data_IF_082933140542
#
_entry.id   IF_082933140542
#
_cell.length_a   1.000
_cell.length_b   1.000
_cell.length_c   1.000
_cell.angle_alpha   90.00
_cell.angle_beta   90.00
_cell.angle_gamma   90.00
#
_symmetry.space_group_name_H-M   'P 1'
#
loop_
_entity.id
_entity.type
_entity.pdbx_description
1 polymer ?
#
# COMPACT_ATOMS: atom_id res chain seq x y z
N UNK A 1 -5.52 12.34 15.56
CA UNK A 1 -5.44 13.87 14.62
C UNK A 1 -5.52 12.96 12.98
N UNK A 2 -6.63 13.00 12.48
CA UNK A 2 -7.30 12.60 10.71
C UNK A 2 -6.86 14.02 9.95
N UNK A 3 -5.40 14.26 9.89
CA UNK A 3 -4.80 14.83 9.22
C UNK A 3 -4.75 14.05 7.57
N UNK A 4 -5.09 15.03 6.41
CA UNK A 4 -4.44 14.48 5.00
C UNK A 4 -5.65 13.82 4.66
N UNK A 5 -6.60 13.50 4.03
CA UNK A 5 -7.48 13.14 3.17
C UNK A 5 -7.05 12.91 1.59
N UNK A 6 -6.43 12.37 0.63
CA UNK A 6 -5.44 12.79 -0.79
C UNK A 6 -6.60 11.95 -1.87
N UNK A 7 -7.01 12.57 -2.55
CA UNK A 7 -7.65 11.99 -3.72
C UNK A 7 -5.90 11.34 -4.58
N UNK A 8 -6.41 10.83 -6.03
CA UNK A 8 -5.37 9.88 -6.66
C UNK A 8 -4.39 10.50 -6.79
N UNK A 9 -4.87 11.96 -7.55
CA UNK A 9 -4.09 13.52 -8.16
C UNK A 9 -3.47 13.59 -7.54
N UNK A 10 -3.36 13.91 -6.22
CA UNK A 10 -2.62 14.40 -4.83
C UNK A 10 -1.66 13.12 -4.68
N UNK A 11 -1.78 11.75 -4.39
CA UNK A 11 -0.77 11.05 -3.98
C UNK A 11 -0.17 10.82 -5.14
N UNK A 12 -0.18 10.95 -6.29
CA UNK A 12 0.38 10.94 -7.45
C UNK A 12 1.51 11.87 -7.34
N UNK A 13 0.95 12.95 -7.73
CA UNK A 13 1.94 14.01 -7.00
C UNK A 13 2.66 13.98 -6.20
N UNK A 14 2.61 13.71 -4.86
CA UNK A 14 2.85 13.57 -3.57
C UNK A 14 4.09 12.31 -3.61
N UNK A 15 3.75 11.34 -4.12
CA UNK A 15 4.79 9.99 -4.54
C UNK A 15 5.67 9.79 -5.61
N UNK A 16 5.31 10.59 -6.64
CA UNK A 16 6.02 10.83 -8.18
C UNK A 16 5.33 9.44 -9.14
N UNK A 17 4.27 8.97 -8.99
CA UNK A 17 3.80 7.92 -9.39
C UNK A 17 2.16 8.24 -10.47
N UNK A 18 2.32 7.79 -11.79
CA UNK A 18 1.23 7.84 -12.35
C UNK A 18 -0.55 7.73 -11.38
N UNK A 19 -1.33 8.31 -11.53
CA UNK A 19 -2.34 8.07 -11.07
C UNK A 19 -2.90 6.51 -12.05
N UNK A 20 -2.70 5.69 -13.20
CA UNK A 20 -2.95 4.96 -13.40
C UNK A 20 -2.34 3.46 -12.58
N UNK A 21 -1.62 3.71 -12.02
CA UNK A 21 -0.58 2.58 -10.72
C UNK A 21 -0.94 2.84 -9.42
N UNK A 22 -1.73 4.30 -9.14
CA UNK A 22 -2.38 4.33 -8.22
C UNK A 22 -3.93 3.96 -8.45
N UNK A 23 -4.41 4.04 -9.06
CA UNK A 23 -5.93 3.20 -9.60
C UNK A 23 -5.74 2.00 -9.45
N UNK A 24 -4.52 1.46 -10.30
CA UNK A 24 -4.28 -0.34 -10.60
C UNK A 24 -4.24 -1.08 -9.23
N UNK A 25 -3.56 -0.22 -8.50
CA UNK A 25 -3.55 -0.81 -6.88
C UNK A 25 -4.05 -0.94 -6.30
N UNK A 26 -5.31 0.36 -5.97
CA UNK A 26 -6.67 0.75 -5.62
C UNK A 26 -7.40 -0.91 -5.66
N UNK A 27 -8.12 -1.27 -7.33
CA UNK A 27 -8.18 -1.83 -7.98
C UNK A 27 -8.16 -3.33 -7.35
N UNK A 28 -6.62 -3.02 -7.70
CA UNK A 28 -5.53 -4.82 -7.22
C UNK A 28 -6.47 -5.16 -5.61
N UNK A 29 -6.48 -4.13 -4.43
CA UNK A 29 -7.26 -4.23 -3.31
C UNK A 29 -5.71 -4.07 -2.34
N UNK A 30 -4.56 -3.90 -3.07
CA UNK A 30 -3.18 -3.84 -2.41
C UNK A 30 -3.56 -2.56 -1.38
N UNK A 31 -4.17 -1.56 -1.77
CA UNK A 31 -4.36 -0.19 -1.08
C UNK A 31 -5.56 0.21 -0.70
N UNK A 32 -6.45 0.17 0.50
CA UNK A 32 -7.65 0.48 0.46
C UNK A 32 -7.81 1.98 0.97
N UNK A 33 -8.94 2.92 0.39
CA UNK A 33 -9.32 3.93 0.55
C UNK A 33 -10.06 4.43 2.13
N UNK A 34 -9.13 5.10 3.12
CA UNK A 34 -9.91 5.67 4.10
C UNK A 34 -11.30 5.93 4.09
N UNK A 35 -11.86 6.35 2.93
CA UNK A 35 -13.42 6.55 2.82
C UNK A 35 -13.17 7.13 1.26
N UNK A 36 -14.60 7.00 0.62
CA UNK A 36 -14.94 7.58 -0.51
C UNK A 36 -15.88 8.49 -0.57
N UNK A 37 -15.60 9.46 -1.46
CA UNK A 37 -16.34 11.05 -1.53
C UNK A 37 -17.18 11.26 -2.93
N UNK A 38 -18.56 11.13 -2.74
CA UNK A 38 -18.90 10.80 -4.15
C UNK A 38 -18.35 9.54 -5.26
N UNK A 39 -17.98 8.80 -4.60
CA UNK A 39 -17.74 7.61 -5.45
C UNK A 39 -15.79 7.23 -5.33
N UNK A 40 -15.39 8.57 -5.14
CA UNK A 40 -13.94 9.33 -5.30
C UNK A 40 -13.10 8.65 -4.01
N UNK A 41 -12.25 7.76 -4.33
CA UNK A 41 -11.16 7.36 -2.96
C UNK A 41 -10.59 8.27 -2.45
N UNK A 42 -10.51 8.44 -0.97
CA UNK A 42 -9.42 9.46 -0.36
C UNK A 42 -9.01 8.51 -0.01
N UNK A 43 -7.91 8.87 0.48
CA UNK A 43 -6.65 8.19 0.81
C UNK A 43 -6.05 9.07 2.14
N UNK A 44 -5.69 8.11 3.06
CA UNK A 44 -4.82 8.62 4.16
C UNK A 44 -3.69 8.62 4.12
N UNK A 45 -2.70 8.83 5.37
CA UNK A 45 -1.18 8.41 5.54
C UNK A 45 -1.04 7.15 5.56
N UNK A 46 -1.77 6.32 5.94
CA UNK A 46 -1.18 5.13 6.02
C UNK A 46 -1.30 4.38 4.47
N UNK A 47 -2.26 4.99 3.83
CA UNK A 47 -2.67 4.69 2.35
C UNK A 47 -1.10 5.11 1.49
N UNK A 48 -0.95 6.30 1.95
CA UNK A 48 0.50 6.90 1.17
C UNK A 48 1.78 5.90 1.56
N UNK A 49 1.86 5.95 2.74
CA UNK A 49 2.93 4.85 2.51
C UNK A 49 2.89 3.40 2.28
N UNK A 50 1.36 2.51 2.03
CA UNK A 50 1.54 1.85 1.40
C UNK A 50 1.88 1.72 -0.03
N UNK A 51 1.17 2.99 -0.51
CA UNK A 51 1.39 3.08 -2.22
C UNK A 51 3.09 3.09 -2.23
N UNK A 52 3.69 4.00 -1.15
CA UNK A 52 5.64 3.88 -1.50
C UNK A 52 5.37 2.64 -1.10
N UNK A 53 5.27 1.66 -0.04
CA UNK A 53 5.53 0.12 -0.44
C UNK A 53 5.80 -0.35 -1.38
N UNK A 54 4.83 -0.41 -1.98
CA UNK A 54 4.23 -1.18 -3.08
C UNK A 54 5.26 -0.73 -4.26
N UNK A 55 5.23 0.46 -4.41
CA UNK A 55 6.11 1.05 -5.36
C UNK A 55 7.62 0.92 -5.21
N UNK A 56 7.96 0.52 -3.93
CA UNK A 56 9.52 0.75 -3.89
C UNK A 56 9.68 -1.42 -3.73
N UNK A 57 8.68 -2.02 -3.70
CA UNK A 57 8.52 -3.84 -3.99
C UNK A 57 8.75 -3.83 -5.01
N UNK A 58 8.02 -2.78 -6.21
CA UNK A 58 7.69 -3.32 -7.68
C UNK A 58 9.15 -2.95 -8.11
N UNK A 59 10.10 -2.11 -7.65
CA UNK A 59 11.28 -1.44 -7.71
C UNK A 59 12.17 -2.68 -8.17
N UNK A 60 11.96 -3.33 -6.85
CA UNK A 60 12.51 -4.66 -6.49
C UNK A 60 12.36 -5.73 -7.23
N UNK A 61 11.43 -5.74 -8.15
CA UNK A 61 11.13 -6.77 -9.14
C UNK A 61 9.88 -7.97 -8.47
N UNK A 62 9.26 -7.76 -7.52
CA UNK A 62 8.17 -7.97 -6.94
C UNK A 62 7.05 -8.17 -7.61
N UNK A 63 6.39 -8.97 -8.31
CA UNK A 63 5.17 -8.25 -8.97
C UNK A 63 4.04 -8.67 -8.35
N UNK A 64 3.25 -7.31 -8.65
CA UNK A 64 2.01 -7.17 -8.14
C UNK A 64 1.06 -8.12 -7.38
N UNK A 65 0.99 -9.58 -8.17
CA UNK A 65 0.29 -10.40 -7.50
C UNK A 65 1.09 -11.29 -6.10
N UNK A 66 2.67 -11.10 -6.16
CA UNK A 66 3.22 -11.25 -4.92
C UNK A 66 2.80 -10.64 -4.29
N UNK A 67 3.32 -9.07 -4.15
CA UNK A 67 3.23 -8.72 -3.29
C UNK A 67 1.79 -8.43 -2.35
N UNK A 68 0.93 -8.72 -3.47
CA UNK A 68 -0.70 -8.99 -2.79
C UNK A 68 -0.68 -9.93 -1.98
N UNK A 69 0.23 -11.30 -2.09
CA UNK A 69 -0.24 -12.69 -1.85
C UNK A 69 0.97 -12.28 -0.13
N UNK A 70 2.03 -11.53 0.03
CA UNK A 70 2.50 -10.61 1.14
C UNK A 70 1.69 -9.66 1.87
N UNK A 71 0.58 -9.10 1.16
CA UNK A 71 0.00 -8.41 2.31
C UNK A 71 -1.49 -9.52 2.77
N UNK A 72 -1.60 -10.39 2.34
CA UNK A 72 -2.53 -11.17 3.03
C UNK A 72 -1.93 -11.92 4.04
N UNK A 73 -0.61 -12.49 3.50
CA UNK A 73 0.23 -13.46 5.00
C UNK A 73 0.19 -12.36 5.88
N UNK A 74 0.67 -11.08 5.79
CA UNK A 74 1.02 -9.97 7.21
C UNK A 74 -0.49 -9.89 7.60
N UNK A 75 -1.94 -9.75 6.60
CA UNK A 75 -3.04 -9.69 7.36
C UNK A 75 -4.01 -10.90 7.98
N UNK A 76 -2.93 -11.75 7.79
CA UNK A 76 -3.40 -13.15 8.57
C UNK A 76 -2.59 -13.13 9.80
N UNK A 77 -1.10 -12.39 9.70
CA UNK A 77 -0.09 -12.72 11.04
C UNK A 77 -0.83 -11.41 11.92
N UNK A 78 -1.71 -10.65 11.56
CA UNK A 78 -1.88 -9.06 11.95
C UNK A 78 -3.65 -8.70 11.64
N UNK A 79 -4.73 -9.43 11.79
CA UNK A 79 -5.57 -9.33 11.58
C UNK A 79 -6.39 -8.20 11.58
N UNK A 80 -6.03 -6.90 12.93
CA UNK A 80 -6.66 -5.71 12.80
C UNK A 80 -5.66 -4.80 12.08
N UNK A 81 -4.86 -5.27 11.06
CA UNK A 81 -3.95 -4.26 9.98
C UNK A 81 -5.43 -3.63 8.96
N UNK A 82 -5.72 -2.70 8.99
CA UNK A 82 -6.27 -1.85 8.22
C UNK A 82 -5.41 -2.02 6.83
N UNK A 83 -4.79 -1.88 7.03
CA UNK A 83 -3.47 -1.38 5.68
C UNK A 83 -1.99 -2.29 5.88
N UNK A 84 -1.97 -3.37 5.77
CA UNK A 84 -0.97 -4.43 6.11
C UNK A 84 0.46 -3.94 5.20
N UNK A 85 0.70 -3.41 4.11
CA UNK A 85 1.72 -2.64 3.44
C UNK A 85 2.44 -1.71 3.94
N UNK A 86 1.43 -1.01 5.27
CA UNK A 86 2.01 0.31 5.79
C UNK A 86 2.53 0.02 7.31
N UNK A 87 1.96 -0.85 7.58
CA UNK A 87 1.82 -1.47 9.20
C UNK A 87 3.46 -2.64 9.31
N UNK A 88 4.31 -3.21 8.46
CA UNK A 88 5.05 -4.33 8.19
C UNK A 88 5.64 -4.08 7.31
N UNK A 89 7.09 -3.76 7.52
CA UNK A 89 8.14 -3.59 6.43
C UNK A 89 8.47 -5.05 5.98
N UNK A 90 8.61 -4.87 4.20
CA UNK A 90 8.42 -6.01 3.71
C UNK A 90 9.97 -5.61 3.08
N UNK A 91 10.93 -6.47 2.75
CA UNK A 91 12.20 -6.56 2.59
C UNK A 91 12.40 -8.07 2.23
N UNK A 92 13.39 -7.71 0.44
CA UNK A 92 13.98 -8.89 -0.22
C UNK A 92 15.58 -9.11 0.41
N UNK A 93 15.61 -10.44 0.62
CA UNK A 93 17.20 -10.65 1.04
C UNK A 93 17.31 -11.63 0.06
N UNK A 94 18.35 -11.59 -0.86
CA UNK A 94 18.31 -12.35 -1.56
C UNK A 94 17.06 -12.43 -2.60
N UNK A 95 17.11 -14.55 -2.06
CA UNK A 95 15.69 -14.66 -2.66
C UNK A 95 14.75 -14.88 -1.24
N UNK A 96 14.83 -14.88 -0.37
CA UNK A 96 13.90 -14.32 1.00
C UNK A 96 13.28 -13.37 0.73
N UNK A 97 11.59 -13.48 1.96
CA UNK A 97 11.34 -12.17 1.82
C UNK A 97 10.87 -12.09 3.17
N UNK A 98 11.54 -11.23 3.96
CA UNK A 98 11.14 -10.71 5.40
C UNK A 98 10.05 -10.10 5.87
N UNK A 99 9.74 -9.98 6.65
CA UNK A 99 8.87 -9.29 7.45
C UNK A 99 9.34 -8.56 8.78
N UNK A 100 9.56 -7.54 8.80
CA UNK A 100 9.89 -6.87 10.17
C UNK A 100 8.54 -6.00 10.68
N UNK A 101 8.38 -6.54 11.48
CA UNK A 101 6.83 -5.96 12.44
C UNK A 101 7.37 -5.27 13.50
N UNK A 102 7.19 -3.97 13.50
CA UNK A 102 7.12 -2.85 14.60
C UNK A 102 6.39 -3.39 15.64
N UNK A 103 6.46 -3.74 16.86
CA UNK A 103 5.44 -4.48 17.78
C UNK A 103 4.83 -2.86 18.35
#
# INVERSE_FOLDING_TARGET
MTEGLFGRREVARLLGMSEGEIRYWEKAGLIRPAERHKGEPLFDFKALVAFRAVRDLRREGLSVRRIRKYAERVKKMVPEAEQPLAEVRISLVGRQVVFHHAG
#
